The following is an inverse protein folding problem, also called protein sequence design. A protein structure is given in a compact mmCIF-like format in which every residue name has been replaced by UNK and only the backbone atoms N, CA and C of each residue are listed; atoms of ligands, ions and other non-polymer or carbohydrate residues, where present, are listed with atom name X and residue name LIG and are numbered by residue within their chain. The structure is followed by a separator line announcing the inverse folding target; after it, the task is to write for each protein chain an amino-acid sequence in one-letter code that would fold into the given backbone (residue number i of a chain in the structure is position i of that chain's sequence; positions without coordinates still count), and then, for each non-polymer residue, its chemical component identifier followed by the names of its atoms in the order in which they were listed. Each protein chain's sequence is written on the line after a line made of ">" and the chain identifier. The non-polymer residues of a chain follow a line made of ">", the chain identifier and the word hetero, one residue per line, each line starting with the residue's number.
data_IF_062211657873
#
_entry.id   IF_062211657873
#
_cell.length_a   1.000
_cell.length_b   1.000
_cell.length_c   1.000
_cell.angle_alpha   90.00
_cell.angle_beta   90.00
_cell.angle_gamma   90.00
#
_symmetry.space_group_name_H-M   'P 1'
#
loop_
_entity.id
_entity.type
_entity.pdbx_description
1 polymer ?
#
# COMPACT_ATOMS: atom_id res chain seq x y z
N UNK A 1 3.27 17.80 8.38
CA UNK A 1 3.44 18.00 7.19
C UNK A 1 3.90 16.34 6.85
N UNK A 2 3.92 15.81 5.74
CA UNK A 2 4.57 14.94 5.08
C UNK A 2 5.91 15.10 4.61
N UNK A 3 6.88 14.90 5.17
CA UNK A 3 8.13 15.41 4.47
C UNK A 3 8.38 14.90 2.89
N UNK A 4 7.31 14.30 2.09
CA UNK A 4 7.62 13.49 1.45
C UNK A 4 6.58 13.74 -0.01
N UNK A 5 5.68 14.91 1.02
CA UNK A 5 4.85 14.98 0.05
C UNK A 5 5.05 16.45 -0.35
N UNK A 6 5.31 16.99 -1.54
CA UNK A 6 5.51 18.26 -2.22
C UNK A 6 4.74 19.18 -2.82
N UNK A 7 3.76 20.15 -2.29
CA UNK A 7 2.81 20.90 -3.11
C UNK A 7 3.25 22.11 -3.59
N UNK A 8 2.67 22.50 -4.78
CA UNK A 8 2.67 24.09 -4.50
C UNK A 8 1.46 24.71 -5.43
N UNK A 9 0.91 25.91 -5.22
CA UNK A 9 -0.12 26.69 -5.82
C UNK A 9 0.68 26.83 -7.68
N UNK A 10 -0.58 26.47 -8.37
CA UNK A 10 -0.30 26.40 -10.13
C UNK A 10 -1.70 27.07 -10.53
N UNK A 11 -1.48 27.41 -11.81
CA UNK A 11 -2.59 28.14 -12.54
C UNK A 11 -2.69 27.51 -13.85
N UNK A 12 -3.95 26.66 -14.42
CA UNK A 12 -4.33 26.36 -15.39
C UNK A 12 -4.82 27.69 -16.60
N UNK A 13 -3.98 26.80 -17.79
CA UNK A 13 -4.36 27.99 -19.24
C UNK A 13 -5.56 28.68 -19.03
N UNK A 14 -6.62 27.98 -18.36
CA UNK A 14 -8.07 28.28 -18.64
C UNK A 14 -7.88 30.04 -17.46
N UNK A 15 -7.12 29.70 -16.84
CA UNK A 15 -6.71 31.01 -15.14
C UNK A 15 -7.55 30.34 -14.02
N UNK A 16 -7.85 29.19 -14.02
CA UNK A 16 -8.57 28.39 -12.68
C UNK A 16 -6.90 27.91 -11.87
N UNK A 17 -7.15 28.11 -10.70
CA UNK A 17 -6.14 27.53 -9.50
C UNK A 17 -6.01 26.10 -9.23
N UNK A 18 -4.83 25.83 -9.30
CA UNK A 18 -5.07 24.56 -8.46
C UNK A 18 -3.50 24.01 -7.71
N UNK A 19 -3.38 23.06 -7.11
CA UNK A 19 -2.43 22.66 -6.50
C UNK A 19 -1.92 21.21 -7.41
N UNK A 20 -0.57 21.76 -7.72
CA UNK A 20 0.52 20.66 -8.48
C UNK A 20 1.28 19.73 -6.79
N UNK A 21 1.79 18.70 -7.25
CA UNK A 21 2.06 17.35 -5.88
C UNK A 21 3.04 16.87 -6.54
N UNK A 22 3.81 16.69 -6.06
CA UNK A 22 5.31 15.65 -6.13
C UNK A 22 5.07 15.04 -4.89
N UNK A 23 5.14 13.49 -5.03
CA UNK A 23 5.19 12.59 -3.85
C UNK A 23 6.49 11.77 -4.46
N UNK A 24 7.20 12.11 -3.18
CA UNK A 24 8.42 10.82 -3.25
C UNK A 24 9.03 9.87 -2.09
N UNK A 25 8.89 8.68 -2.95
CA UNK A 25 9.67 7.75 -1.84
C UNK A 25 10.40 7.08 -1.85
N UNK A 26 11.76 7.19 -1.83
CA UNK A 26 12.69 6.47 -2.10
C UNK A 26 13.49 7.00 -3.68
N UNK A 27 13.23 6.03 -3.94
CA UNK A 27 13.55 6.39 -5.67
C UNK A 27 12.26 6.28 -6.70
N UNK A 28 10.93 6.08 -5.87
CA UNK A 28 9.66 6.53 -6.63
C UNK A 28 9.36 8.19 -6.89
N UNK A 29 9.01 8.43 -7.81
CA UNK A 29 8.51 9.79 -7.89
C UNK A 29 7.35 9.99 -8.82
N UNK A 30 5.94 10.34 -8.09
CA UNK A 30 4.39 10.60 -8.42
C UNK A 30 4.37 11.84 -8.60
N UNK A 31 3.84 12.50 -9.96
CA UNK A 31 3.46 13.89 -10.68
C UNK A 31 1.95 13.83 -10.75
N UNK A 32 1.18 14.75 -9.45
CA UNK A 32 0.18 15.22 -9.86
C UNK A 32 0.35 16.65 -10.56
N UNK A 33 0.02 16.87 -11.78
CA UNK A 33 -0.07 18.10 -12.24
C UNK A 33 -0.83 17.89 -13.66
N UNK A 34 -0.94 19.48 -14.35
CA UNK A 34 -1.73 19.35 -15.72
C UNK A 34 -1.04 19.07 -16.53
N UNK A 35 0.49 19.43 -16.61
CA UNK A 35 1.94 18.74 -17.20
C UNK A 35 3.10 18.03 -16.33
N UNK A 36 2.48 17.17 -16.15
CA UNK A 36 3.23 16.26 -15.55
C UNK A 36 4.62 15.88 -16.10
N UNK A 37 5.02 15.27 -17.05
CA UNK A 37 6.36 15.37 -17.78
C UNK A 37 7.07 16.51 -17.91
N UNK A 38 6.61 17.85 -18.01
CA UNK A 38 7.42 18.86 -17.48
C UNK A 38 7.76 19.76 -16.61
N UNK A 39 7.10 18.96 -15.65
CA UNK A 39 7.69 18.71 -13.94
C UNK A 39 9.15 18.30 -13.89
N UNK A 40 8.76 16.65 -14.16
CA UNK A 40 9.53 15.34 -14.35
C UNK A 40 10.83 16.04 -15.18
N UNK A 41 10.70 16.63 -16.47
CA UNK A 41 11.59 16.71 -17.45
C UNK A 41 12.50 18.06 -17.24
N UNK A 42 11.48 18.94 -17.33
CA UNK A 42 12.38 20.42 -17.47
C UNK A 42 12.49 21.03 -16.19
N UNK A 43 11.87 20.61 -14.51
CA UNK A 43 12.29 20.75 -13.41
C UNK A 43 12.97 20.13 -12.46
N UNK A 44 12.74 18.79 -12.11
CA UNK A 44 13.33 17.67 -11.26
C UNK A 44 14.39 16.99 -12.34
N UNK A 45 14.65 16.85 -13.55
CA UNK A 45 15.54 16.70 -15.14
C UNK A 45 16.55 17.97 -14.81
N UNK A 46 16.70 18.79 -14.01
CA UNK A 46 17.63 19.90 -14.24
C UNK A 46 18.49 19.33 -12.89
N UNK A 47 18.05 18.82 -11.96
CA UNK A 47 19.35 18.07 -10.76
C UNK A 47 19.04 16.66 -10.40
N UNK A 48 18.18 16.04 -11.16
CA UNK A 48 17.89 14.47 -11.20
C UNK A 48 18.22 13.92 -12.47
N UNK A 49 19.10 12.28 -12.59
CA UNK A 49 18.78 11.91 -13.88
C UNK A 49 18.09 10.96 -13.94
N UNK A 50 16.98 11.09 -14.39
CA UNK A 50 15.35 10.59 -14.35
C UNK A 50 15.87 9.06 -15.89
N UNK A 51 15.50 8.09 -15.26
CA UNK A 51 15.33 7.28 -16.33
C UNK A 51 13.96 7.49 -17.37
N UNK A 52 14.72 7.91 -18.88
CA UNK A 52 13.87 8.07 -20.00
C UNK A 52 12.44 7.21 -19.64
N UNK A 53 12.86 5.74 -19.78
CA UNK A 53 11.95 5.28 -19.91
C UNK A 53 10.80 4.55 -18.99
N UNK A 54 10.79 5.22 -17.99
CA UNK A 54 9.89 5.23 -17.05
C UNK A 54 9.24 6.76 -16.61
N UNK A 55 9.22 7.61 -17.40
CA UNK A 55 8.39 9.04 -17.42
C UNK A 55 7.34 8.59 -18.19
N UNK A 56 5.97 8.90 -17.89
CA UNK A 56 5.29 8.34 -17.86
C UNK A 56 3.88 8.39 -17.40
N UNK A 57 2.52 8.24 -17.92
CA UNK A 57 1.95 7.74 -17.24
C UNK A 57 1.92 6.42 -16.28
N UNK A 58 1.51 6.24 -14.92
CA UNK A 58 2.32 5.74 -13.93
C UNK A 58 1.23 4.12 -13.98
N UNK A 59 1.78 2.91 -14.58
CA UNK A 59 0.83 2.03 -14.50
C UNK A 59 1.27 0.70 -12.74
N UNK A 60 2.57 1.41 -12.35
CA UNK A 60 2.41 0.75 -10.74
C UNK A 60 2.92 1.50 -10.13
N UNK A 61 2.55 2.14 -8.99
CA UNK A 61 3.54 2.78 -7.68
C UNK A 61 3.27 2.18 -6.25
N UNK A 62 4.19 2.18 -5.80
CA UNK A 62 4.11 1.22 -4.41
C UNK A 62 3.92 0.17 -4.48
N UNK A 63 3.98 -0.22 -5.54
CA UNK A 63 3.16 -2.09 -5.45
C UNK A 63 1.78 -1.92 -5.90
N UNK A 64 1.05 -0.85 -6.15
CA UNK A 64 0.05 -0.58 -6.34
C UNK A 64 -0.62 -0.43 -7.65
N UNK A 65 -1.56 -0.77 -8.67
CA UNK A 65 -1.76 -0.62 -9.50
C UNK A 65 -2.72 0.62 -9.90
N UNK A 66 -1.87 1.73 -10.72
CA UNK A 66 -2.66 2.92 -11.29
C UNK A 66 -3.25 2.79 -12.02
N UNK A 67 -4.19 3.26 -12.44
CA UNK A 67 -5.28 3.34 -14.15
C UNK A 67 -6.58 4.44 -13.82
N UNK A 68 -6.59 4.98 -15.39
CA UNK A 68 -7.76 5.68 -15.46
C UNK A 68 -8.86 5.13 -15.33
N UNK A 69 -10.38 5.60 -14.62
CA UNK A 69 -11.62 5.23 -14.91
C UNK A 69 -12.46 6.08 -14.48
N UNK A 70 -13.76 5.81 -15.09
CA UNK A 70 -14.47 6.66 -15.28
C UNK A 70 -15.86 6.01 -14.29
N UNK A 71 -15.90 7.35 -13.29
CA UNK A 71 -17.12 6.64 -12.06
C UNK A 71 -18.49 6.75 -12.75
N UNK A 72 -19.53 6.47 -12.14
CA UNK A 72 -20.96 6.32 -12.40
C UNK A 72 -21.68 7.74 -12.75
N UNK A 73 -21.09 8.58 -12.54
CA UNK A 73 -21.64 10.30 -12.66
C UNK A 73 -20.52 10.52 -14.08
N UNK A 74 -19.62 9.84 -14.90
CA UNK A 74 -19.60 10.28 -15.68
C UNK A 74 -17.67 11.16 -15.54
N UNK A 75 -17.87 10.83 -14.37
CA UNK A 75 -16.27 11.94 -14.14
C UNK A 75 -14.78 10.77 -14.14
N UNK A 76 -13.85 11.25 -14.46
CA UNK A 76 -12.75 10.57 -15.07
C UNK A 76 -11.89 10.50 -13.95
N UNK A 77 -11.50 9.33 -13.51
CA UNK A 77 -10.63 9.93 -12.03
C UNK A 77 -9.22 8.74 -12.16
N UNK A 78 -8.61 8.50 -11.51
CA UNK A 78 -7.43 7.35 -11.00
C UNK A 78 -7.77 6.91 -10.00
N UNK A 79 -7.77 5.52 -10.36
CA UNK A 79 -7.96 4.05 -9.61
C UNK A 79 -6.78 3.74 -9.07
N UNK A 80 -6.36 3.70 -8.00
CA UNK A 80 -5.46 3.06 -7.16
C UNK A 80 -5.96 1.61 -6.43
N UNK A 81 -4.77 0.83 -6.62
CA UNK A 81 -5.42 -0.63 -6.53
C UNK A 81 -4.23 -1.57 -5.63
N UNK A 82 -4.35 -2.33 -4.64
CA UNK A 82 -3.24 -3.38 -4.21
C UNK A 82 -3.40 -4.79 -4.52
N UNK A 83 -4.33 -4.94 -5.46
CA UNK A 83 -5.07 -6.11 -5.51
C UNK A 83 -3.61 -7.32 -5.99
N UNK A 84 -2.60 -7.10 -6.60
CA UNK A 84 -1.99 -7.92 -7.02
C UNK A 84 -0.77 -8.12 -5.89
N UNK A 85 -0.58 -7.24 -4.96
CA UNK A 85 0.61 -7.17 -3.57
C UNK A 85 -0.62 -8.16 -2.52
N UNK A 86 -2.12 -8.24 -2.22
CA UNK A 86 -2.55 -8.84 -1.84
C UNK A 86 -2.46 -10.26 -1.98
N UNK A 87 -2.98 -10.42 -3.13
CA UNK A 87 -3.12 -11.30 -4.38
C UNK A 87 -1.90 -12.75 -3.71
N UNK A 88 -0.77 -11.84 -3.81
CA UNK A 88 0.98 -12.46 -3.43
C UNK A 88 1.16 -13.11 -2.17
N UNK A 89 0.73 -11.80 -1.35
CA UNK A 89 0.52 -12.06 0.21
C UNK A 89 -0.55 -12.93 0.36
N UNK A 90 -1.63 -13.41 -0.06
CA UNK A 90 -2.58 -14.76 -0.07
C UNK A 90 -1.72 -15.84 -0.41
N UNK A 91 -1.13 -15.80 -1.37
CA UNK A 91 -0.46 -17.28 -2.09
C UNK A 91 0.82 -17.51 -1.12
N UNK A 92 1.72 -16.81 -0.39
CA UNK A 92 2.44 -17.00 0.51
C UNK A 92 2.23 -17.67 1.62
N UNK A 93 0.96 -16.60 2.47
CA UNK A 93 0.42 -17.59 3.55
C UNK A 93 -0.30 -19.05 3.74
N UNK A 94 -0.68 -19.27 1.44
CA UNK A 94 -1.05 -20.64 1.35
C UNK A 94 -0.40 -21.73 1.45
N UNK A 95 1.11 -21.13 0.78
CA UNK A 95 1.99 -22.31 0.37
C UNK A 95 2.77 -22.16 2.00
N UNK A 96 2.62 -21.51 2.67
CA UNK A 96 3.32 -21.61 4.25
C UNK A 96 2.70 -23.03 5.08
N UNK A 97 1.19 -22.95 4.69
CA UNK A 97 0.32 -23.83 5.38
C UNK A 97 0.42 -24.84 4.73
N UNK A 98 0.52 -25.16 3.53
CA UNK A 98 0.69 -26.14 2.65
C UNK A 98 2.38 -27.16 3.26
N UNK A 99 2.76 -26.37 3.83
CA UNK A 99 4.25 -26.47 4.19
C UNK A 99 3.99 -27.62 5.33
N UNK A 100 3.78 -26.39 6.25
CA UNK A 100 3.26 -26.96 7.69
C UNK A 100 1.73 -27.29 8.00
N UNK A 101 1.95 -29.27 7.69
CA UNK A 101 0.72 -30.00 8.27
C UNK A 101 -0.29 -29.60 9.18
N UNK A 102 0.00 -29.35 9.71
CA UNK A 102 -0.31 -29.17 11.68
C UNK A 102 -1.78 -27.22 11.28
N UNK A 103 -1.09 -26.50 10.73
CA UNK A 103 -1.85 -25.46 10.51
C UNK A 103 -2.89 -25.22 9.09
N UNK A 104 -4.15 -24.84 9.12
CA UNK A 104 -5.32 -24.93 8.20
C UNK A 104 -6.15 -23.70 8.23
N UNK A 105 -6.47 -23.48 7.02
CA UNK A 105 -6.92 -22.71 6.60
C UNK A 105 -8.52 -22.67 7.58
N UNK A 106 -9.31 -21.73 7.91
CA UNK A 106 -10.38 -21.49 8.16
C UNK A 106 -11.39 -22.00 6.84
N UNK A 107 -12.58 -22.41 7.00
CA UNK A 107 -13.66 -23.03 6.16
C UNK A 107 -13.88 -21.42 5.44
N UNK A 108 -14.75 -20.54 7.01
CA UNK A 108 -15.52 -19.62 6.85
C UNK A 108 -15.23 -18.65 7.67
N UNK A 109 -14.52 -17.67 7.39
CA UNK A 109 -14.55 -16.38 8.06
C UNK A 109 -14.86 -15.06 7.88
N UNK A 110 -15.80 -14.23 8.74
CA UNK A 110 -16.52 -13.04 8.53
C UNK A 110 -15.44 -11.97 9.12
N UNK A 111 -14.67 -12.03 10.14
CA UNK A 111 -14.03 -11.28 10.52
C UNK A 111 -12.75 -11.07 10.82
N UNK A 112 -11.35 -10.67 10.56
CA UNK A 112 -10.19 -11.39 10.43
C UNK A 112 -9.75 -11.69 11.81
N UNK A 113 -10.14 -10.55 12.93
CA UNK A 113 -10.54 -11.33 14.36
C UNK A 113 -11.97 -11.81 15.05
N UNK A 114 -11.98 -12.81 15.53
CA UNK A 114 -13.32 -12.94 16.21
C UNK A 114 -13.37 -11.76 17.39
N UNK A 115 -14.99 -11.00 17.05
CA UNK A 115 -14.86 -10.55 18.30
C UNK A 115 -14.89 -10.75 19.63
N UNK A 116 -15.18 -11.68 20.03
CA UNK A 116 -14.85 -12.60 21.62
C UNK A 116 -13.54 -12.44 21.84
N UNK A 117 -12.39 -11.91 20.66
CA UNK A 117 -11.03 -12.44 21.29
C UNK A 117 -10.85 -11.21 22.48
N UNK A 118 -9.93 -11.38 22.92
CA UNK A 118 -9.14 -11.05 24.31
C UNK A 118 -7.86 -11.59 24.83
N UNK A 119 -6.83 -10.13 24.34
CA UNK A 119 -5.88 -10.51 24.35
C UNK A 119 -5.11 -11.10 25.48
N UNK A 120 -5.78 -10.15 26.40
CA UNK A 120 -5.59 -10.73 27.82
C UNK A 120 -5.94 -12.20 28.75
N UNK A 121 -6.53 -13.02 27.50
CA UNK A 121 -6.99 -14.27 28.14
C UNK A 121 -6.55 -14.96 27.59
N UNK A 122 -5.65 -14.77 26.58
CA UNK A 122 -4.94 -15.59 25.38
C UNK A 122 -4.17 -16.11 26.23
N UNK A 123 -3.89 -17.83 26.32
CA UNK A 123 -2.79 -18.82 27.19
C UNK A 123 -2.24 -19.50 26.34
N UNK A 124 -2.33 -19.17 24.52
CA UNK A 124 -1.54 -19.53 23.59
C UNK A 124 -0.50 -19.73 23.85
N UNK A 125 0.59 -20.94 23.28
CA UNK A 125 1.81 -21.24 23.81
C UNK A 125 2.76 -20.41 22.91
N UNK A 126 3.91 -19.64 23.24
CA UNK A 126 4.61 -18.99 22.21
C UNK A 126 4.92 -19.57 21.36
N UNK A 127 5.16 -18.86 19.96
CA UNK A 127 5.36 -19.17 18.81
C UNK A 127 7.11 -19.66 19.18
N UNK A 128 7.54 -20.47 18.25
CA UNK A 128 8.42 -21.08 18.09
C UNK A 128 9.51 -19.71 17.17
N UNK A 129 11.03 -19.51 17.24
CA UNK A 129 11.89 -18.43 16.69
C UNK A 129 11.31 -18.41 15.30
N UNK A 130 11.08 -19.22 14.28
CA UNK A 130 10.27 -19.48 12.91
C UNK A 130 9.23 -18.99 12.46
N UNK A 131 8.45 -19.54 13.71
CA UNK A 131 7.19 -19.24 13.77
C UNK A 131 7.03 -17.96 13.52
N UNK A 132 7.72 -17.07 14.72
CA UNK A 132 7.84 -15.71 15.56
C UNK A 132 8.10 -15.08 14.10
N UNK A 133 9.52 -14.98 13.52
CA UNK A 133 9.86 -14.74 11.93
C UNK A 133 9.20 -14.62 10.98
N UNK A 134 8.21 -15.08 11.11
CA UNK A 134 7.45 -15.31 9.47
C UNK A 134 6.19 -14.76 10.25
N UNK A 135 5.53 -14.58 11.50
CA UNK A 135 4.81 -13.97 11.53
C UNK A 135 4.60 -12.68 12.02
N UNK A 136 5.72 -11.95 11.96
CA UNK A 136 6.77 -10.58 11.96
C UNK A 136 6.05 -10.65 10.53
N UNK A 137 6.71 -11.08 9.97
CA UNK A 137 7.10 -10.94 8.19
C UNK A 137 5.97 -10.55 7.67
N UNK A 138 4.77 -11.43 8.44
CA UNK A 138 3.44 -11.39 7.64
C UNK A 138 2.41 -9.97 8.28
N UNK A 139 2.65 -9.81 9.36
CA UNK A 139 2.39 -8.30 10.35
C UNK A 139 3.10 -7.26 9.59
N UNK A 140 4.34 -7.13 8.86
CA UNK A 140 4.83 -6.02 7.95
C UNK A 140 4.11 -6.23 6.51
N UNK A 141 3.72 -7.55 5.89
CA UNK A 141 2.69 -7.76 4.67
C UNK A 141 1.49 -6.91 4.75
N UNK A 142 1.13 -7.03 6.10
CA UNK A 142 -0.13 -6.39 6.42
C UNK A 142 -0.30 -5.27 6.29
N UNK A 143 0.68 -4.75 7.32
CA UNK A 143 0.81 -3.03 7.50
C UNK A 143 0.97 -2.28 6.34
N UNK A 144 1.56 -3.39 5.14
CA UNK A 144 2.05 -2.16 3.55
C UNK A 144 0.45 -1.97 3.24
N UNK A 145 -0.09 -3.35 2.70
CA UNK A 145 -1.31 -3.62 2.50
C UNK A 145 -2.63 -2.37 3.19
N UNK A 146 -2.36 -1.93 4.59
CA UNK A 146 -3.00 -1.17 5.25
C UNK A 146 -3.33 0.36 4.57
N UNK A 147 -1.41 0.52 4.53
CA UNK A 147 -0.54 1.94 3.86
C UNK A 147 -0.96 2.21 2.58
N UNK A 148 -1.40 0.98 1.56
CA UNK A 148 -2.11 0.54 0.42
C UNK A 148 -3.37 0.80 -0.07
N UNK A 149 -3.94 1.58 1.45
CA UNK A 149 -5.59 2.10 1.14
C UNK A 149 -6.70 1.16 1.91
N UNK A 150 -5.68 0.19 2.45
CA UNK A 150 -7.27 -1.10 2.68
C UNK A 150 -7.10 -0.83 4.32
N UNK A 151 -7.84 0.28 4.49
CA UNK A 151 -7.93 0.59 5.83
C UNK A 151 -8.81 0.14 6.46
N UNK A 152 -9.58 -0.75 5.96
CA UNK A 152 -10.97 -1.71 6.49
C UNK A 152 -10.18 -2.49 7.66
N UNK A 153 -8.76 -3.30 7.29
CA UNK A 153 -8.15 -3.87 8.62
C UNK A 153 -7.18 -3.25 9.22
N UNK A 154 -6.70 -2.12 9.26
CA UNK A 154 -6.20 -1.66 10.08
C UNK A 154 -6.34 -1.65 11.61
N UNK A 155 -7.58 -1.42 12.32
CA UNK A 155 -7.61 -2.00 13.73
C UNK A 155 -7.30 -3.90 14.04
N UNK A 156 -7.59 -4.65 13.24
CA UNK A 156 -7.11 -5.85 13.04
C UNK A 156 -5.63 -6.24 13.02
N UNK A 157 -4.68 -5.46 12.03
CA UNK A 157 -3.57 -5.61 11.85
C UNK A 157 -3.07 -4.98 13.12
N UNK A 158 -3.47 -3.87 13.68
CA UNK A 158 -2.65 -3.18 14.72
C UNK A 158 -2.74 -3.58 16.39
N UNK A 159 -3.78 -4.51 16.22
CA UNK A 159 -4.03 -5.96 17.74
C UNK A 159 -2.86 -6.78 17.36
N UNK A 160 -2.89 -7.45 15.85
CA UNK A 160 -1.82 -8.51 15.75
C UNK A 160 -0.37 -7.84 16.12
N UNK A 161 -0.16 -6.84 15.58
CA UNK A 161 0.86 -6.37 15.66
C UNK A 161 1.67 -5.89 17.34
N UNK A 162 0.48 -6.26 18.03
CA UNK A 162 1.01 -6.23 19.58
C UNK A 162 1.45 -7.38 19.86
N UNK A 163 1.67 -8.53 19.19
CA UNK A 163 2.31 -9.67 19.53
C UNK A 163 3.65 -9.91 19.12
N UNK A 164 3.88 -8.99 18.14
CA UNK A 164 5.41 -8.70 17.65
C UNK A 164 6.56 -8.93 18.86
N UNK A 165 6.18 -7.96 20.01
CA UNK A 165 7.03 -8.09 20.89
C UNK A 165 7.46 -8.84 22.15
N UNK A 166 6.41 -10.55 22.42
CA UNK A 166 6.13 -10.98 22.98
C UNK A 166 6.75 -12.33 22.65
#
# INVERSE_FOLDING_TARGET
>A
ADPDLWMRPAVKADGSTYYSYILLYVDDVLVIDESPEDVLRKQLGKYFTLKENSIGEPKIYLGGHVRKVVLENGVKAWSFSPNQYIKAAVSNVKEYIAKNKHLHMPKHCNTPIATSYRRELDMSPKLSPQEASYYTSLIGILRWIVELGRVDICLEVSMMSSHITL
#
